data_IF_541659975868
#
_entry.id   IF_541659975868
#
_cell.length_a   1.000
_cell.length_b   1.000
_cell.length_c   1.000
_cell.angle_alpha   90.00
_cell.angle_beta   90.00
_cell.angle_gamma   90.00
#
_symmetry.space_group_name_H-M   'P 1'
#
loop_
_entity.id
_entity.type
_entity.pdbx_description
1 polymer ?
#
# COMPACT_ATOMS: atom_id res chain seq x y z
N UNK A 1 -12.09 8.82 43.64
CA UNK A 1 -12.31 7.69 43.21
C UNK A 1 -13.39 7.25 41.89
N UNK A 2 -13.07 7.22 40.66
CA UNK A 2 -13.94 7.06 39.63
C UNK A 2 -12.46 6.47 38.66
N UNK A 3 -12.38 5.22 38.12
CA UNK A 3 -11.54 4.64 37.39
C UNK A 3 -12.19 4.13 36.04
N UNK A 4 -11.80 5.38 35.20
CA UNK A 4 -11.99 5.71 34.05
C UNK A 4 -12.33 3.69 33.36
N UNK A 5 -13.56 3.31 33.16
CA UNK A 5 -13.47 2.20 32.27
C UNK A 5 -13.85 1.62 30.79
N UNK A 6 -13.02 3.55 30.08
CA UNK A 6 -12.78 3.57 28.84
C UNK A 6 -11.71 2.84 27.89
N UNK A 7 -10.39 2.96 29.07
CA UNK A 7 -9.26 1.95 28.55
C UNK A 7 -9.15 0.61 28.53
N UNK A 8 -10.26 -0.28 28.53
CA UNK A 8 -10.51 -1.67 28.74
C UNK A 8 -10.43 -2.40 27.52
N UNK A 9 -10.94 -1.31 26.65
CA UNK A 9 -11.46 -1.83 24.94
C UNK A 9 -10.48 -2.17 24.20
N UNK A 10 -8.91 -1.76 24.46
CA UNK A 10 -8.15 -1.77 23.56
C UNK A 10 -7.43 -2.84 23.46
N UNK A 11 -7.71 -3.56 24.53
CA UNK A 11 -6.40 -4.56 25.15
C UNK A 11 -6.50 -6.31 24.60
N UNK A 12 -7.61 -6.42 23.55
CA UNK A 12 -7.33 -7.71 22.88
C UNK A 12 -7.99 -7.90 21.56
N UNK A 13 -7.11 -6.85 20.53
CA UNK A 13 -6.95 -6.73 19.66
C UNK A 13 -5.57 -7.60 19.06
N UNK A 14 -6.28 -8.99 18.26
CA UNK A 14 -4.94 -9.82 18.09
C UNK A 14 -4.23 -9.07 17.03
N UNK A 15 -3.03 -9.18 17.45
CA UNK A 15 -1.69 -8.93 16.64
C UNK A 15 -1.07 -10.25 15.36
N UNK A 16 -1.54 -9.64 14.19
CA UNK A 16 -0.93 -10.18 12.99
C UNK A 16 -0.43 -10.05 12.27
N UNK A 17 0.76 -10.66 11.91
CA UNK A 17 2.14 -10.21 10.97
C UNK A 17 1.47 -9.58 9.66
N UNK A 18 2.09 -9.07 9.24
CA UNK A 18 1.84 -7.90 8.06
C UNK A 18 2.10 -8.77 6.80
N UNK A 19 2.02 -9.29 5.58
CA UNK A 19 2.52 -9.57 4.62
C UNK A 19 2.51 -8.89 3.13
N UNK A 20 0.82 -8.50 2.98
CA UNK A 20 0.97 -7.23 1.71
C UNK A 20 -0.03 -6.05 2.73
N UNK A 21 1.10 -5.02 2.14
CA UNK A 21 0.78 -3.64 3.17
C UNK A 21 -0.27 -2.71 1.40
N UNK A 22 -1.49 -2.57 1.38
CA UNK A 22 -1.91 -1.49 0.28
C UNK A 22 -1.96 -0.39 1.02
N UNK A 23 -1.26 0.68 -0.06
CA UNK A 23 -1.33 2.26 0.40
C UNK A 23 -1.64 2.74 -0.90
N UNK A 24 -2.26 3.91 -0.86
CA UNK A 24 -3.33 4.44 -1.57
C UNK A 24 -2.01 5.91 -1.56
N UNK A 25 -1.92 6.57 -2.96
CA UNK A 25 -0.91 7.65 -2.78
C UNK A 25 -1.90 8.76 -3.38
N UNK A 26 -1.68 9.88 -2.34
CA UNK A 26 -2.04 11.31 -3.01
C UNK A 26 -2.43 11.64 -3.95
N UNK A 27 -3.33 12.35 -4.61
CA UNK A 27 -3.49 12.67 -6.48
C UNK A 27 -2.92 13.93 -6.73
N UNK A 28 -2.91 14.75 -5.87
CA UNK A 28 -2.41 16.19 -6.51
C UNK A 28 -0.58 16.04 -7.03
N UNK A 29 -0.14 15.72 -6.64
CA UNK A 29 1.51 15.20 -7.50
C UNK A 29 1.83 13.96 -6.78
N UNK A 30 3.03 13.55 -7.81
CA UNK A 30 3.49 12.27 -7.86
C UNK A 30 4.65 11.85 -7.03
N UNK A 31 3.92 10.78 -5.88
CA UNK A 31 4.96 10.61 -4.61
C UNK A 31 5.88 10.46 -5.04
N UNK A 32 7.28 10.63 -3.98
CA UNK A 32 8.55 10.41 -4.34
C UNK A 32 8.74 8.95 -4.07
N UNK A 33 9.91 8.53 -4.27
CA UNK A 33 10.42 7.25 -3.62
C UNK A 33 11.08 7.29 -2.06
N UNK A 34 11.37 8.35 -1.95
CA UNK A 34 11.76 9.18 -0.86
C UNK A 34 10.80 8.98 0.39
N UNK A 35 9.06 9.45 0.18
CA UNK A 35 8.66 9.58 0.75
C UNK A 35 7.99 7.80 1.49
N UNK A 36 7.52 7.25 -0.26
CA UNK A 36 7.18 5.97 0.16
C UNK A 36 8.27 4.85 0.97
N UNK A 37 9.62 5.08 0.89
CA UNK A 37 10.72 4.23 1.67
C UNK A 37 10.78 4.88 3.29
N UNK A 38 10.23 6.33 3.61
CA UNK A 38 9.85 6.76 4.76
C UNK A 38 8.99 6.19 5.60
N UNK A 39 7.65 6.08 4.75
CA UNK A 39 6.40 5.45 5.82
C UNK A 39 7.28 4.34 5.97
N UNK A 40 7.53 3.38 5.01
CA UNK A 40 8.24 1.93 5.59
C UNK A 40 8.91 2.28 6.99
N UNK A 41 9.99 2.89 6.62
CA UNK A 41 11.10 3.31 7.96
C UNK A 41 9.85 3.66 9.54
N UNK A 42 9.24 4.23 9.15
CA UNK A 42 8.42 4.74 10.59
C UNK A 42 8.02 4.07 10.59
N UNK A 43 7.15 2.87 9.87
CA UNK A 43 5.95 2.04 10.56
C UNK A 43 6.85 0.58 10.70
N UNK A 44 8.27 0.51 10.28
CA UNK A 44 8.79 -0.89 10.59
C UNK A 44 8.93 -1.12 12.05
N UNK A 45 8.37 -2.44 12.29
CA UNK A 45 8.17 -3.12 13.91
C UNK A 45 7.49 -2.35 14.32
N UNK A 46 6.14 -1.65 14.11
CA UNK A 46 4.95 -0.94 14.94
C UNK A 46 3.82 -1.75 13.98
N UNK A 47 3.24 -1.50 14.69
CA UNK A 47 1.14 -1.88 14.63
C UNK A 47 0.53 -0.84 14.08
N UNK A 48 0.03 -0.81 12.64
CA UNK A 48 -0.55 -0.72 11.95
C UNK A 48 -2.43 -0.87 12.16
N UNK A 49 -3.49 -0.08 11.78
CA UNK A 49 -4.70 -0.66 11.38
C UNK A 49 -4.99 0.08 10.67
N UNK A 50 -5.92 -0.78 9.90
CA UNK A 50 -6.90 -0.40 8.28
C UNK A 50 -8.25 0.24 8.95
N UNK A 51 -8.48 1.36 8.35
CA UNK A 51 -9.51 2.27 8.05
C UNK A 51 -10.96 1.34 7.72
N UNK A 52 -12.04 1.54 8.13
CA UNK A 52 -13.39 0.51 8.18
C UNK A 52 -13.78 0.91 6.73
N UNK A 53 -13.81 -0.12 5.59
CA UNK A 53 -14.33 0.34 4.03
C UNK A 53 -15.60 1.54 3.59
N UNK A 54 -16.08 2.01 5.17
CA UNK A 54 -17.59 2.69 4.82
C UNK A 54 -16.67 4.40 4.76
N UNK A 55 -15.48 4.07 5.89
CA UNK A 55 -15.24 5.86 6.43
C UNK A 55 -14.04 6.22 4.83
N UNK A 56 -13.45 5.23 4.41
CA UNK A 56 -12.42 5.72 2.95
C UNK A 56 -13.46 6.33 2.05
N UNK A 57 -14.77 5.89 1.75
CA UNK A 57 -15.36 6.54 0.74
C UNK A 57 -16.27 7.72 1.07
N UNK A 58 -16.42 7.97 2.76
CA UNK A 58 -17.26 9.45 3.20
C UNK A 58 -15.57 10.49 3.05
N UNK A 59 -14.48 9.80 3.33
CA UNK A 59 -13.42 11.20 3.63
C UNK A 59 -13.13 11.39 2.05
N UNK A 60 -13.73 11.09 1.28
CA UNK A 60 -13.21 12.02 -0.14
C UNK A 60 -13.93 12.51 -0.29
N UNK A 61 -15.14 13.38 0.36
CA UNK A 61 -16.30 14.69 0.01
C UNK A 61 -15.80 16.10 1.27
N UNK A 62 -14.57 15.64 2.22
CA UNK A 62 -14.18 16.90 3.48
C UNK A 62 -13.07 17.47 3.21
N UNK A 63 -12.85 18.16 2.33
CA UNK A 63 -11.84 19.02 1.83
C UNK A 63 -11.23 19.90 2.61
N UNK A 64 -10.71 19.70 4.21
CA UNK A 64 -10.03 20.72 5.31
C UNK A 64 -9.61 20.10 5.83
N UNK A 65 -9.36 18.70 6.23
CA UNK A 65 -7.50 18.51 6.98
C UNK A 65 -6.75 18.16 6.08
N UNK A 66 -5.66 17.93 6.16
CA UNK A 66 -4.58 17.66 5.86
C UNK A 66 -4.46 16.66 5.29
N UNK A 67 -4.92 15.91 4.01
CA UNK A 67 -5.02 14.60 3.83
C UNK A 67 -3.49 13.79 3.71
N UNK A 68 -3.20 12.59 4.60
CA UNK A 68 -2.06 12.46 4.33
C UNK A 68 -1.16 11.75 3.29
N UNK A 69 0.13 11.70 3.07
CA UNK A 69 0.23 11.70 1.45
C UNK A 69 0.52 10.25 1.06
N UNK A 70 0.22 9.04 2.02
CA UNK A 70 0.35 8.05 1.74
C UNK A 70 -0.50 7.67 2.98
N UNK A 71 -1.48 6.85 2.46
CA UNK A 71 -3.40 6.34 3.33
C UNK A 71 -3.03 4.91 2.99
N UNK A 72 -3.39 4.11 4.35
CA UNK A 72 -3.40 2.63 4.19
C UNK A 72 -4.79 2.45 3.96
N UNK A 73 -5.13 1.11 2.86
CA UNK A 73 -6.36 0.78 2.37
C UNK A 73 -6.81 -0.32 3.05
N UNK A 74 -5.41 -1.51 2.90
CA UNK A 74 -6.13 -2.67 3.52
C UNK A 74 -4.59 -3.48 3.76
N UNK A 75 -4.59 -4.62 4.35
CA UNK A 75 -3.79 -5.15 5.04
C UNK A 75 -4.06 -6.62 4.94
N UNK A 76 -3.03 -7.49 4.16
CA UNK A 76 -2.95 -8.64 4.29
C UNK A 76 -2.35 -9.49 5.48
N UNK A 77 -2.32 -10.48 6.27
CA UNK A 77 -1.49 -10.46 7.11
C UNK A 77 -0.45 -12.08 6.65
N UNK A 78 0.23 -12.30 7.29
CA UNK A 78 1.14 -13.50 6.99
C UNK A 78 0.51 -14.84 6.82
N UNK A 79 -0.15 -15.23 8.05
CA UNK A 79 -1.07 -15.86 8.09
C UNK A 79 -2.19 -15.31 8.62
N UNK A 80 -3.11 -16.08 7.99
CA UNK A 80 -4.45 -15.76 7.91
C UNK A 80 -5.48 -16.87 8.69
N UNK A 81 -5.53 -16.25 10.06
CA UNK A 81 -6.68 -17.08 10.87
C UNK A 81 -8.09 -17.26 10.19
N UNK A 82 -8.38 -18.11 10.77
CA UNK A 82 -9.84 -18.99 10.17
C UNK A 82 -10.78 -18.06 10.35
N UNK A 83 -11.00 -17.25 10.95
CA UNK A 83 -11.86 -16.10 11.35
C UNK A 83 -11.27 -14.40 10.74
N UNK A 84 -10.16 -14.39 9.85
CA UNK A 84 -9.84 -13.61 9.28
C UNK A 84 -10.81 -13.11 7.94
N UNK A 85 -11.48 -12.35 7.33
CA UNK A 85 -11.89 -12.07 6.23
C UNK A 85 -11.33 -10.59 6.08
N UNK A 86 -11.38 -10.27 4.88
CA UNK A 86 -11.40 -8.95 4.24
C UNK A 86 -12.41 -7.98 5.03
N UNK A 87 -13.11 -7.81 5.22
CA UNK A 87 -14.69 -7.01 5.30
C UNK A 87 -13.95 -6.71 7.13
N UNK A 88 -13.96 -7.76 8.09
CA UNK A 88 -13.38 -7.40 9.34
C UNK A 88 -11.44 -7.35 9.50
N UNK A 89 -11.34 -6.94 8.43
CA UNK A 89 -9.63 -6.62 8.78
C UNK A 89 -9.64 -5.37 9.25
N UNK A 90 -10.66 -4.42 9.50
CA UNK A 90 -10.56 -3.29 10.55
C UNK A 90 -9.92 -3.47 12.12
N UNK A 91 -10.93 -4.81 12.28
CA UNK A 91 -10.70 -5.15 13.99
C UNK A 91 -9.64 -5.84 14.54
N UNK A 92 -8.33 -5.90 13.49
CA UNK A 92 -7.27 -6.78 13.83
C UNK A 92 -5.98 -5.52 13.69
N UNK A 93 -5.13 -5.80 14.24
CA UNK A 93 -3.79 -5.27 14.55
C UNK A 93 -2.78 -5.75 13.98
N UNK A 94 -2.03 -4.89 12.90
CA UNK A 94 -0.75 -5.56 12.05
C UNK A 94 0.66 -5.17 12.34
N UNK A 95 1.40 -6.19 12.41
CA UNK A 95 2.86 -6.21 12.85
C UNK A 95 3.53 -5.89 11.76
N UNK A 96 4.45 -4.53 10.80
CA UNK A 96 4.76 -4.45 9.90
C UNK A 96 6.12 -4.80 9.95
N UNK A 97 6.95 -5.78 9.20
CA UNK A 97 8.51 -6.83 9.90
C UNK A 97 8.66 -6.17 8.42
N UNK A 98 10.30 -6.83 8.28
CA UNK A 98 11.19 -6.74 7.53
C UNK A 98 10.74 -7.79 6.17
N UNK A 99 9.89 -8.72 6.60
CA UNK A 99 9.19 -9.29 5.71
C UNK A 99 7.92 -8.69 4.44
N UNK A 100 7.27 -7.95 5.34
CA UNK A 100 6.11 -7.22 5.12
C UNK A 100 6.33 -6.56 3.34
N UNK A 101 5.67 -6.89 2.44
CA UNK A 101 5.62 -6.47 1.11
C UNK A 101 4.40 -5.10 1.26
N UNK A 102 5.10 -3.70 0.65
CA UNK A 102 4.56 -2.86 0.69
C UNK A 102 3.61 -2.36 -0.64
N UNK A 103 2.86 -2.31 -1.33
CA UNK A 103 2.51 -2.31 -2.43
C UNK A 103 1.71 -0.68 -2.53
N UNK A 104 1.98 0.17 -3.37
CA UNK A 104 1.67 1.19 -3.71
C UNK A 104 1.06 1.31 -4.61
N UNK A 105 -0.16 2.29 -4.14
CA UNK A 105 -1.68 2.32 -5.53
C UNK A 105 -1.47 4.01 -5.63
N UNK A 106 -1.78 3.92 -6.92
CA UNK A 106 -1.92 5.49 -7.85
C UNK A 106 -3.44 5.60 -8.03
N UNK A 107 -4.04 6.88 -7.97
CA UNK A 107 -4.89 7.35 -8.48
C UNK A 107 -4.97 7.41 -9.81
N UNK A 108 -4.00 7.74 -10.58
CA UNK A 108 -3.81 7.88 -11.91
C UNK A 108 -2.76 7.14 -12.14
N UNK A 109 -2.73 6.28 -13.24
CA UNK A 109 -1.34 5.59 -13.95
C UNK A 109 -0.84 6.25 -14.92
N UNK A 110 0.63 6.19 -14.92
CA UNK A 110 1.38 7.09 -16.11
C UNK A 110 1.92 6.27 -16.81
N UNK A 111 1.84 5.45 -17.81
CA UNK A 111 2.98 4.34 -18.30
C UNK A 111 3.25 5.23 -19.26
N UNK A 112 4.59 5.64 -19.53
CA UNK A 112 5.38 5.86 -20.38
C UNK A 112 6.33 4.68 -21.02
N UNK A 113 5.94 4.53 -22.36
CA UNK A 113 6.51 3.51 -23.80
C UNK A 113 7.48 4.31 -24.35
N UNK A 114 8.73 3.99 -24.16
CA UNK A 114 10.12 4.76 -24.78
C UNK A 114 9.81 3.94 -25.80
N UNK A 115 9.78 3.64 -27.13
CA UNK A 115 9.81 2.92 -28.47
C UNK A 115 11.13 3.56 -29.04
N UNK A 116 12.00 2.93 -29.28
CA UNK A 116 13.09 3.67 -30.18
C UNK A 116 12.80 2.79 -31.74
N UNK A 117 12.74 3.61 -32.79
CA UNK A 117 12.29 2.99 -34.05
C UNK A 117 13.13 3.14 -35.13
N UNK A 118 14.58 3.77 -34.50
CA UNK A 118 16.11 3.80 -35.51
C UNK A 118 16.58 2.91 -35.94
N UNK A 119 16.63 3.54 -37.56
CA UNK A 119 16.95 2.27 -38.45
C UNK A 119 17.83 1.19 -38.22
N UNK A 120 18.66 1.51 -37.10
CA UNK A 120 19.94 0.28 -36.69
C UNK A 120 19.27 -1.16 -36.04
N UNK A 121 17.84 -0.75 -35.37
CA UNK A 121 16.94 -1.71 -35.04
C UNK A 121 16.45 -2.18 -36.22
N UNK A 122 16.30 -1.77 -37.65
CA UNK A 122 15.59 -2.73 -38.65
C UNK A 122 15.99 -3.59 -39.24
N UNK A 123 17.95 -3.63 -39.19
CA UNK A 123 19.10 -4.49 -39.92
C UNK A 123 18.91 -5.88 -39.35
N UNK A 124 18.14 -6.20 -37.79
CA UNK A 124 17.89 -6.92 -37.35
C UNK A 124 16.70 -7.50 -36.88
N UNK A 125 15.44 -6.99 -37.77
CA UNK A 125 14.42 -7.38 -38.04
C UNK A 125 14.30 -8.33 -39.32
N UNK A 126 15.09 -9.46 -39.34
CA UNK A 126 14.88 -10.75 -40.15
C UNK A 126 15.10 -11.82 -39.14
N UNK A 127 14.13 -12.51 -38.38
CA UNK A 127 14.25 -13.27 -36.93
C UNK A 127 14.75 -13.00 -35.35
N UNK A 128 13.59 -12.20 -35.05
CA UNK A 128 13.80 -12.08 -33.64
C UNK A 128 12.67 -11.86 -33.05
N UNK A 129 11.99 -12.89 -32.59
CA UNK A 129 10.89 -13.11 -31.58
C UNK A 129 10.81 -12.11 -30.68
N UNK A 130 10.55 -10.65 -30.43
CA UNK A 130 10.94 -10.21 -29.58
C UNK A 130 9.59 -10.40 -28.43
N UNK A 131 10.43 -11.14 -27.50
CA UNK A 131 10.19 -11.64 -26.09
C UNK A 131 9.64 -10.17 -24.99
N UNK A 132 8.80 -9.14 -25.05
CA UNK A 132 8.61 -8.05 -24.26
C UNK A 132 9.11 -8.68 -23.23
N UNK A 133 10.04 -7.83 -22.24
CA UNK A 133 10.47 -8.28 -20.49
C UNK A 133 9.56 -7.19 -20.42
N UNK A 134 8.74 -7.57 -19.26
CA UNK A 134 7.87 -6.12 -18.72
C UNK A 134 8.64 -6.32 -17.20
N UNK A 135 9.46 -5.90 -17.27
CA UNK A 135 10.45 -5.32 -16.07
C UNK A 135 9.67 -4.63 -15.32
N UNK A 136 9.38 -5.22 -14.12
CA UNK A 136 8.20 -4.83 -13.09
C UNK A 136 8.81 -3.06 -12.54
N UNK A 137 8.58 -2.45 -13.08
CA UNK A 137 8.65 -0.58 -12.42
C UNK A 137 8.09 -1.12 -11.45
N UNK A 138 8.25 -1.81 -10.24
CA UNK A 138 7.56 -1.49 -8.87
C UNK A 138 9.22 -1.52 -8.15
N UNK A 139 10.10 -0.24 -8.46
CA UNK A 139 10.94 -0.11 -7.48
C UNK A 139 10.81 1.30 -7.15
N UNK A 140 10.23 1.11 -5.58
CA UNK A 140 10.62 1.58 -3.55
C UNK A 140 9.54 2.52 -3.99
#
# INVERSE_FOLDING_TARGET
MAVNETEAAENSMEILEARFIHLLMKKEYRISRSIRMQWFLEHLNKTITVPHLVDLSAASGTQDELEPELKVLSVIPHEQPPEWKPESSHMYKYLVTAHSTIIFLTHNYCIVYCLDMSPSLSAVVSAVKCKFMLQRLMLL
#
